data_IF_795043243740
#
_entry.id   IF_795043243740
#
_cell.length_a   1.000
_cell.length_b   1.000
_cell.length_c   1.000
_cell.angle_alpha   90.00
_cell.angle_beta   90.00
_cell.angle_gamma   90.00
#
_symmetry.space_group_name_H-M   'P 1'
#
loop_
_entity.id
_entity.type
_entity.pdbx_description
1 polymer ?
#
# COMPACT_ATOMS: atom_id res chain seq x y z
N UNK A 1 -17.52 -7.72 -9.51
CA UNK A 1 -16.88 -7.76 -8.27
C UNK A 1 -17.75 -8.00 -6.89
N UNK A 2 -19.07 -7.97 -6.94
CA UNK A 2 -19.75 -8.39 -5.96
C UNK A 2 -20.13 -10.03 -6.17
N UNK A 3 -19.71 -10.47 -7.43
CA UNK A 3 -19.68 -12.09 -7.19
C UNK A 3 -18.69 -12.88 -7.10
N UNK A 4 -17.60 -12.39 -7.44
CA UNK A 4 -16.19 -12.32 -7.08
C UNK A 4 -15.20 -12.25 -6.10
N UNK A 5 -15.74 -11.32 -5.66
CA UNK A 5 -15.42 -10.71 -4.02
C UNK A 5 -16.35 -9.95 -2.80
N UNK A 6 -17.19 -10.56 -2.33
CA UNK A 6 -18.41 -10.15 -1.40
C UNK A 6 -18.34 -8.85 -0.15
N UNK A 7 -17.55 -8.00 -1.01
CA UNK A 7 -17.38 -6.82 -0.23
C UNK A 7 -18.45 -6.40 0.93
N UNK A 8 -18.70 -6.82 2.22
CA UNK A 8 -19.78 -5.91 3.25
C UNK A 8 -19.53 -4.38 3.90
N UNK A 9 -17.98 -4.40 4.18
CA UNK A 9 -17.91 -3.39 4.46
C UNK A 9 -16.28 -2.70 4.26
N UNK A 10 -16.35 -1.67 4.07
CA UNK A 10 -14.99 -0.70 3.84
C UNK A 10 -14.99 0.80 3.99
N UNK A 11 -13.23 0.87 4.82
CA UNK A 11 -13.38 1.79 5.60
C UNK A 11 -11.86 2.32 5.37
N UNK A 12 -12.07 3.24 5.14
CA UNK A 12 -10.59 4.05 4.53
C UNK A 12 -10.47 5.32 5.92
N UNK A 13 -9.21 5.12 6.32
CA UNK A 13 -8.57 5.25 6.97
C UNK A 13 -7.29 6.71 6.69
N UNK A 14 -6.84 7.35 7.69
CA UNK A 14 -5.90 8.28 6.84
C UNK A 14 -5.42 9.05 8.42
N UNK A 15 -4.52 8.88 8.34
CA UNK A 15 -3.79 9.83 9.93
C UNK A 15 -4.24 11.69 9.83
N UNK A 16 -4.52 12.22 8.65
CA UNK A 16 -4.67 13.21 7.99
C UNK A 16 -6.15 13.43 8.01
N UNK A 17 -7.11 14.49 9.35
CA UNK A 17 -8.09 14.61 8.58
C UNK A 17 -8.40 15.38 7.67
N UNK A 18 -7.50 16.44 7.11
CA UNK A 18 -7.99 17.49 5.61
C UNK A 18 -8.09 16.72 4.58
N UNK A 19 -6.91 15.60 4.68
CA UNK A 19 -7.17 14.72 3.69
C UNK A 19 -7.94 13.76 3.27
N UNK A 20 -8.16 13.18 4.35
CA UNK A 20 -9.48 12.23 4.20
C UNK A 20 -10.92 12.51 4.50
N UNK A 21 -10.82 13.91 4.97
CA UNK A 21 -12.68 14.38 4.70
C UNK A 21 -13.06 14.17 2.89
N UNK A 22 -12.33 15.17 2.44
CA UNK A 22 -12.71 14.94 0.59
C UNK A 22 -12.60 14.02 0.31
N UNK A 23 -11.72 13.02 0.46
CA UNK A 23 -12.05 11.57 -0.11
C UNK A 23 -12.62 10.67 0.28
N UNK A 24 -13.17 10.80 1.81
CA UNK A 24 -13.70 10.07 2.58
C UNK A 24 -15.94 10.69 2.14
N UNK A 25 -16.34 12.04 1.71
CA UNK A 25 -17.16 12.62 1.24
C UNK A 25 -17.42 11.93 -0.18
N UNK A 26 -16.26 11.70 -0.98
CA UNK A 26 -16.37 11.39 -2.65
C UNK A 26 -16.52 9.60 -2.21
N UNK A 27 -16.20 9.15 -1.54
CA UNK A 27 -16.43 7.60 -1.52
C UNK A 27 -17.53 7.26 -0.83
N UNK A 28 -18.04 8.33 0.00
CA UNK A 28 -19.77 7.88 0.52
C UNK A 28 -20.73 7.91 -0.97
N UNK A 29 -20.48 8.88 -1.70
CA UNK A 29 -21.49 9.72 -3.10
C UNK A 29 -21.54 7.79 -3.81
N UNK A 30 -20.11 8.11 -4.07
CA UNK A 30 -19.70 6.90 -4.83
C UNK A 30 -20.23 5.43 -4.64
N UNK A 31 -19.55 5.08 -3.76
CA UNK A 31 -20.48 3.92 -2.36
C UNK A 31 -22.01 3.92 -2.71
N UNK A 32 -22.54 4.57 -2.20
CA UNK A 32 -23.71 4.86 -1.96
C UNK A 32 -24.72 4.94 -3.10
N UNK A 33 -24.27 5.71 -4.44
CA UNK A 33 -24.60 4.97 -5.88
C UNK A 33 -24.92 3.54 -6.43
N UNK A 34 -23.48 3.00 -6.27
CA UNK A 34 -23.23 1.81 -7.10
C UNK A 34 -23.34 0.50 -6.34
N UNK A 35 -22.99 0.84 -4.89
CA UNK A 35 -23.34 -0.62 -3.93
C UNK A 35 -23.70 0.09 -2.71
N UNK A 36 -25.21 0.10 -2.46
CA UNK A 36 -25.63 0.82 -1.58
C UNK A 36 -26.02 0.06 -0.40
N UNK A 37 -25.73 -1.49 -0.25
CA UNK A 37 -25.62 -2.47 0.44
C UNK A 37 -23.74 -2.20 1.00
N UNK A 38 -23.21 -1.48 0.82
CA UNK A 38 -21.76 -2.11 1.23
C UNK A 38 -22.00 -1.01 2.41
N UNK A 39 -21.47 -1.20 3.62
CA UNK A 39 -21.24 -0.78 4.63
C UNK A 39 -19.66 0.34 4.36
N UNK A 40 -20.41 1.45 3.51
CA UNK A 40 -18.44 2.85 3.80
C UNK A 40 -18.89 3.32 4.73
N UNK A 41 -17.17 3.55 5.36
CA UNK A 41 -16.81 4.71 6.62
C UNK A 41 -15.59 5.41 6.10
N UNK A 42 -15.45 6.29 6.48
CA UNK A 42 -14.05 7.38 6.62
C UNK A 42 -13.52 7.73 7.98
N UNK A 43 -12.48 7.11 8.65
CA UNK A 43 -11.89 7.34 9.97
C UNK A 43 -10.71 7.86 10.00
N UNK A 44 -9.73 8.82 11.17
CA UNK A 44 -9.04 9.37 11.36
C UNK A 44 -8.39 8.73 12.59
N UNK A 45 -9.47 7.73 13.74
CA UNK A 45 -9.59 7.12 14.03
C UNK A 45 -8.70 5.19 14.37
N UNK A 46 -7.42 4.66 14.14
CA UNK A 46 -7.03 3.58 14.22
C UNK A 46 -8.07 2.21 14.71
N UNK A 47 -8.38 2.45 15.97
CA UNK A 47 -9.77 1.61 16.49
C UNK A 47 -10.72 1.29 15.53
N UNK A 48 -11.04 2.07 14.83
CA UNK A 48 -12.35 2.06 14.29
C UNK A 48 -12.39 1.66 13.18
N UNK A 49 -11.00 2.19 12.60
CA UNK A 49 -10.48 1.80 11.15
C UNK A 49 -10.37 -0.02 11.02
N UNK A 50 -9.20 -0.39 12.11
CA UNK A 50 -9.04 -1.70 12.19
C UNK A 50 -10.10 -3.15 12.85
N UNK A 51 -10.50 -2.15 13.40
CA UNK A 51 -11.61 -3.70 14.28
C UNK A 51 -12.45 -4.49 13.79
N UNK A 52 -11.96 -5.95 13.65
CA UNK A 52 -12.97 -6.52 13.26
C UNK A 52 -12.63 -6.76 11.36
N UNK A 53 -12.10 -6.13 11.14
CA UNK A 53 -11.49 -6.14 9.65
C UNK A 53 -10.90 -7.22 9.44
N UNK A 54 -10.88 -8.57 8.07
CA UNK A 54 -10.76 -9.30 7.32
C UNK A 54 -9.37 -9.23 6.51
N UNK A 55 -9.57 -8.25 5.86
CA UNK A 55 -8.25 -7.44 5.20
C UNK A 55 -8.28 -6.26 5.28
N UNK A 56 -6.64 -5.76 5.42
CA UNK A 56 -6.09 -3.75 5.61
C UNK A 56 -5.60 -3.98 4.25
N UNK A 57 -5.77 -3.54 3.14
CA UNK A 57 -4.80 -2.59 2.33
C UNK A 57 -3.88 -1.53 2.86
N UNK A 58 -2.64 -1.83 2.95
CA UNK A 58 -1.73 -0.32 2.94
C UNK A 58 -1.73 0.18 1.66
N UNK A 59 -1.24 1.40 1.90
CA UNK A 59 -0.87 2.30 0.69
C UNK A 59 -0.55 3.67 1.30
N UNK A 60 0.41 3.64 2.06
CA UNK A 60 1.24 4.75 2.41
C UNK A 60 1.97 5.55 1.88
N UNK A 61 2.34 6.49 2.39
CA UNK A 61 3.63 7.34 2.03
C UNK A 61 4.45 8.35 3.32
N UNK A 62 5.81 7.80 3.57
CA UNK A 62 6.09 8.32 5.01
C UNK A 62 6.54 9.17 4.57
N UNK A 63 6.11 10.60 5.29
CA UNK A 63 6.79 11.92 4.64
C UNK A 63 5.82 12.73 3.44
N UNK A 64 5.19 11.90 3.10
CA UNK A 64 4.34 12.26 1.87
C UNK A 64 4.83 12.90 0.64
N UNK A 65 4.44 13.89 -0.31
CA UNK A 65 5.27 13.87 -1.33
C UNK A 65 6.09 15.47 -1.42
N UNK A 66 6.06 15.77 -0.44
CA UNK A 66 7.63 17.09 -0.06
C UNK A 66 8.70 16.12 0.06
N UNK A 67 8.82 15.17 1.63
CA UNK A 67 10.09 14.24 1.34
C UNK A 67 10.11 13.66 0.08
N UNK A 68 9.19 12.96 -0.10
CA UNK A 68 9.46 12.86 -2.16
C UNK A 68 10.45 13.49 -2.80
N UNK A 69 10.33 14.82 -3.06
CA UNK A 69 10.57 15.34 -3.38
C UNK A 69 12.24 15.92 -2.96
N UNK A 70 12.55 16.23 -1.66
CA UNK A 70 13.93 15.93 -1.08
C UNK A 70 14.52 14.50 -1.34
N UNK A 71 13.85 13.67 -1.68
CA UNK A 71 14.55 12.20 -1.77
C UNK A 71 14.95 12.07 -3.17
N UNK A 72 14.85 12.59 -4.09
CA UNK A 72 15.11 13.24 -5.64
C UNK A 72 16.40 14.45 -5.57
N UNK A 73 16.01 15.22 -5.18
CA UNK A 73 16.69 16.54 -5.29
C UNK A 73 17.71 16.35 -4.25
N UNK A 74 18.02 15.81 -3.40
CA UNK A 74 19.18 15.87 -2.31
C UNK A 74 20.01 15.04 -3.56
N UNK A 75 20.22 13.89 -3.65
CA UNK A 75 20.97 13.28 -4.70
C UNK A 75 21.61 13.88 -6.67
N UNK A 76 20.47 13.75 -6.58
CA UNK A 76 20.55 14.97 -8.34
C UNK A 76 21.25 16.23 -8.04
N UNK A 77 21.27 16.92 -6.57
CA UNK A 77 22.31 18.29 -6.24
C UNK A 77 23.52 18.20 -6.55
N UNK A 78 24.03 16.14 -5.47
CA UNK A 78 25.33 15.89 -6.07
C UNK A 78 25.51 15.25 -7.68
N UNK A 79 25.07 15.30 -8.62
CA UNK A 79 25.39 14.79 -9.63
C UNK A 79 24.92 13.30 -9.59
N UNK A 80 23.72 12.72 -9.12
CA UNK A 80 23.80 11.39 -8.98
C UNK A 80 22.07 11.10 -8.84
N UNK A 81 22.26 10.09 -9.51
CA UNK A 81 20.20 10.10 -9.91
C UNK A 81 19.16 10.04 -8.26
N UNK A 82 18.40 11.04 -8.69
CA UNK A 82 17.31 11.12 -8.01
C UNK A 82 16.37 10.53 -8.52
N UNK A 83 15.90 9.38 -7.80
CA UNK A 83 14.86 8.11 -7.88
C UNK A 83 14.28 7.84 -6.54
N UNK A 84 13.07 7.68 -6.76
CA UNK A 84 11.85 7.23 -5.55
C UNK A 84 12.21 6.17 -4.69
N UNK A 85 12.11 5.16 -5.32
CA UNK A 85 12.32 3.29 -4.76
C UNK A 85 13.97 2.91 -4.53
N UNK A 86 14.82 3.68 -5.65
CA UNK A 86 16.21 3.21 -5.90
C UNK A 86 17.09 4.00 -5.28
N UNK A 87 18.40 3.83 -5.07
CA UNK A 87 19.85 4.62 -4.88
C UNK A 87 19.49 5.32 -3.58
N UNK A 88 20.44 6.47 -3.21
CA UNK A 88 20.37 7.40 -1.57
C UNK A 88 18.61 7.70 -1.52
N UNK A 89 17.88 7.74 -2.22
CA UNK A 89 16.44 8.85 -2.14
C UNK A 89 16.10 7.56 -2.18
N UNK A 90 16.08 6.06 -2.57
CA UNK A 90 14.88 4.78 -2.53
C UNK A 90 15.38 4.54 -0.94
N UNK A 91 16.57 4.69 -0.13
CA UNK A 91 17.03 4.17 0.60
C UNK A 91 16.55 5.18 2.08
N UNK A 92 16.94 6.44 1.83
CA UNK A 92 16.22 7.86 2.78
C UNK A 92 14.34 7.14 2.89
N UNK A 93 13.57 7.07 1.64
CA UNK A 93 12.60 6.40 1.65
C UNK A 93 12.06 5.17 2.35
N UNK A 94 13.29 4.52 2.15
CA UNK A 94 12.53 3.26 2.88
C UNK A 94 13.34 3.49 3.86
N UNK A 95 14.21 3.87 4.75
CA UNK A 95 14.30 3.94 6.08
C UNK A 95 13.33 4.57 6.78
N UNK A 96 12.66 5.68 6.41
CA UNK A 96 11.17 6.06 7.55
C UNK A 96 9.91 5.30 6.87
N UNK A 97 9.78 4.75 5.89
CA UNK A 97 8.58 3.65 5.58
C UNK A 97 8.66 2.46 6.60
N UNK A 98 9.82 2.29 6.79
CA UNK A 98 10.10 0.98 7.73
C UNK A 98 9.37 1.03 8.80
N UNK A 99 9.78 2.23 9.50
CA UNK A 99 9.04 2.99 10.99
C UNK A 99 7.97 2.66 11.13
N UNK A 100 7.04 3.48 9.77
CA UNK A 100 5.86 4.18 10.08
C UNK A 100 5.00 2.71 9.27
N UNK A 101 5.56 1.82 8.85
CA UNK A 101 4.78 0.31 8.40
C UNK A 101 4.61 -0.62 9.68
N UNK A 102 5.96 -0.38 10.45
CA UNK A 102 5.97 -1.47 11.64
C UNK A 102 5.11 -1.22 12.70
N UNK A 103 4.90 0.04 13.01
CA UNK A 103 3.92 0.46 13.93
C UNK A 103 2.39 0.49 13.49
N UNK A 104 2.45 0.71 12.09
CA UNK A 104 0.85 0.84 11.58
C UNK A 104 0.69 -0.78 11.74
N UNK A 105 1.76 -2.05 11.99
CA UNK A 105 0.88 -3.52 11.94
C UNK A 105 0.85 -3.36 13.14
N UNK A 106 1.84 -3.43 14.09
CA UNK A 106 1.65 -3.65 15.57
C UNK A 106 0.15 -2.89 15.98
N UNK A 107 -0.47 -1.33 15.42
CA UNK A 107 -1.62 -1.20 15.61
C UNK A 107 -3.00 -2.27 15.24
N UNK A 108 -2.86 -2.35 13.71
CA UNK A 108 -3.40 -3.46 13.11
C UNK A 108 -3.83 -4.88 13.80
N UNK A 109 -2.53 -5.37 14.27
CA UNK A 109 -2.45 -6.82 14.88
C UNK A 109 -3.20 -6.34 16.33
N UNK A 110 -3.64 -5.34 16.94
CA UNK A 110 -4.01 -5.08 18.32
C UNK A 110 -5.44 -5.06 18.15
N UNK A 111 -6.13 -4.54 16.97
CA UNK A 111 -7.35 -4.45 17.00
C UNK A 111 -8.02 -5.45 15.86
N UNK A 112 -7.09 -6.22 15.04
CA UNK A 112 -7.60 -7.55 14.10
C UNK A 112 -6.15 -8.38 13.85
N UNK A 113 -6.17 -8.91 15.16
CA UNK A 113 -4.79 -9.93 15.20
C UNK A 113 -4.82 -11.02 13.87
N UNK A 114 -6.27 -10.95 13.41
CA UNK A 114 -6.15 -12.41 12.47
C UNK A 114 -6.73 -11.56 11.02
N UNK A 115 -6.31 -10.39 10.61
CA UNK A 115 -6.55 -9.82 9.36
C UNK A 115 -5.05 -10.21 8.44
N UNK A 116 -5.85 -10.45 7.08
CA UNK A 116 -4.94 -10.48 5.90
C UNK A 116 -4.04 -8.86 5.96
N UNK A 117 -2.85 -8.89 5.42
CA UNK A 117 -2.66 -7.73 5.42
C UNK A 117 -1.53 -7.78 4.05
N UNK A 118 -2.29 -6.50 2.99
CA UNK A 118 -1.58 -6.64 1.87
C UNK A 118 -1.29 -5.12 2.01
N UNK A 119 0.09 -4.94 1.78
CA UNK A 119 0.98 -3.96 1.58
C UNK A 119 1.61 -4.02 0.12
N UNK A 120 0.83 -2.93 -0.36
CA UNK A 120 1.50 -1.84 -1.54
C UNK A 120 1.96 -0.96 -1.54
N UNK A 121 3.36 -0.55 -0.54
CA UNK A 121 3.98 0.71 -0.14
C UNK A 121 5.22 0.41 -0.66
N UNK A 122 5.84 1.85 -0.76
CA UNK A 122 6.95 1.41 -1.44
C UNK A 122 7.73 1.75 0.08
N UNK A 123 9.62 1.88 -0.50
CA UNK A 123 10.28 0.73 -1.53
C UNK A 123 10.25 -0.48 -1.30
N UNK A 124 9.19 -1.41 -1.70
CA UNK A 124 8.28 -2.64 -1.45
C UNK A 124 9.54 -3.75 -1.02
N UNK A 125 10.42 -3.79 -1.69
CA UNK A 125 11.50 -4.90 -0.86
C UNK A 125 12.38 -4.42 0.29
N UNK A 126 12.68 -3.22 0.11
CA UNK A 126 12.91 -2.67 1.57
C UNK A 126 11.70 -2.48 2.51
N UNK A 127 10.41 -2.38 2.70
CA UNK A 127 9.88 -2.42 3.31
C UNK A 127 9.63 -4.16 3.63
N UNK A 128 9.30 -4.94 2.42
CA UNK A 128 9.34 -6.24 2.70
C UNK A 128 10.20 -7.37 3.94
N UNK A 129 11.29 -6.67 3.34
CA UNK A 129 12.64 -7.28 4.18
C UNK A 129 12.51 -6.99 5.81
N UNK A 130 11.79 -5.25 5.97
CA UNK A 130 12.00 -4.78 7.37
C UNK A 130 10.78 -5.75 8.18
N UNK A 131 9.67 -5.99 7.27
CA UNK A 131 8.39 -6.73 8.18
C UNK A 131 9.02 -8.10 7.90
N UNK A 132 9.32 -8.78 7.04
CA UNK A 132 9.89 -10.12 7.59
C UNK A 132 10.66 -10.18 8.78
N UNK A 133 11.86 -9.23 9.33
CA UNK A 133 12.61 -9.70 10.03
C UNK A 133 11.70 -9.24 11.40
N UNK A 134 10.78 -8.36 11.21
CA UNK A 134 10.00 -7.92 12.82
C UNK A 134 8.97 -8.83 13.39
N UNK A 135 8.14 -9.34 11.73
CA UNK A 135 7.22 -10.06 12.22
C UNK A 135 7.54 -11.42 11.70
N UNK A 136 8.67 -11.95 12.12
CA UNK A 136 8.95 -13.65 11.82
C UNK A 136 7.91 -14.56 11.34
N UNK A 137 6.90 -14.73 12.26
CA UNK A 137 5.74 -15.55 12.15
C UNK A 137 4.68 -15.43 11.51
N UNK A 138 4.53 -13.94 11.16
CA UNK A 138 3.01 -13.63 10.87
C UNK A 138 3.04 -13.70 9.32
N UNK A 139 2.38 -15.22 8.84
CA UNK A 139 2.35 -15.40 7.80
C UNK A 139 1.33 -14.80 6.85
N UNK A 140 0.32 -13.90 7.27
CA UNK A 140 -0.31 -13.00 7.40
C UNK A 140 -0.64 -11.38 6.35
N UNK A 141 1.04 -11.20 6.31
CA UNK A 141 1.90 -10.05 5.43
C UNK A 141 2.43 -10.33 4.14
N UNK A 142 1.44 -9.66 3.33
CA UNK A 142 1.95 -9.88 1.75
C UNK A 142 2.45 -8.74 1.37
N UNK A 143 3.46 -8.54 0.78
CA UNK A 143 3.58 -7.54 0.26
C UNK A 143 3.87 -7.58 -1.68
N UNK A 144 3.04 -6.60 -1.87
CA UNK A 144 2.87 -6.68 -3.54
C UNK A 144 3.36 -5.65 -4.21
N UNK A 145 2.98 -5.84 -5.74
CA UNK A 145 3.97 -4.75 -6.53
C UNK A 145 3.28 -5.05 -7.77
N UNK A 146 2.97 -4.48 -8.54
CA UNK A 146 2.30 -4.33 -9.87
C UNK A 146 3.45 -4.87 -11.09
N UNK A 147 4.52 -4.07 -11.01
CA UNK A 147 5.40 -4.32 -11.59
C UNK A 147 6.14 -5.52 -12.53
N UNK A 148 5.76 -6.68 -11.51
CA UNK A 148 6.33 -8.08 -12.25
C UNK A 148 5.33 -8.20 -13.56
N UNK A 149 4.05 -7.98 -13.19
CA UNK A 149 2.97 -8.27 -14.16
C UNK A 149 2.81 -7.36 -15.47
N UNK A 150 3.03 -5.93 -15.25
CA UNK A 150 3.46 -4.88 -15.93
C UNK A 150 4.45 -5.38 -17.12
N UNK A 151 5.58 -5.50 -16.47
CA UNK A 151 6.55 -5.95 -17.02
C UNK A 151 6.50 -7.17 -18.20
N UNK A 152 5.61 -8.83 -17.65
CA UNK A 152 5.26 -9.66 -18.52
C UNK A 152 4.35 -9.35 -19.44
N UNK A 153 3.19 -8.49 -18.89
CA UNK A 153 2.30 -8.11 -20.28
C UNK A 153 2.97 -7.02 -21.07
N UNK A 154 3.77 -6.32 -20.78
CA UNK A 154 4.44 -5.79 -22.01
C UNK A 154 5.41 -6.12 -22.85
N UNK A 155 6.42 -7.23 -21.81
CA UNK A 155 7.27 -8.06 -22.88
C UNK A 155 6.35 -9.00 -23.67
N UNK A 156 5.03 -9.48 -23.57
CA UNK A 156 4.40 -10.24 -24.10
C UNK A 156 3.36 -9.55 -25.32
N UNK A 157 3.16 -8.42 -25.29
CA UNK A 157 3.13 -7.61 -26.25
C UNK A 157 3.94 -7.53 -27.28
N UNK A 158 5.44 -6.77 -26.97
CA UNK A 158 6.41 -6.88 -27.80
C UNK A 158 6.64 -7.61 -28.69
N UNK A 159 6.54 -9.18 -28.10
CA UNK A 159 6.80 -10.54 -28.71
C UNK A 159 5.80 -10.74 -29.21
N UNK A 160 4.63 -10.48 -29.29
CA UNK A 160 3.43 -10.65 -29.97
C UNK A 160 3.06 -12.01 -29.83
N UNK A 161 3.11 -12.71 -28.70
CA UNK A 161 3.14 -14.09 -27.51
C UNK A 161 1.93 -13.93 -26.72
N UNK A 162 0.98 -14.54 -25.89
CA UNK A 162 0.60 -14.80 -24.96
C UNK A 162 0.93 -14.34 -23.75
N UNK A 163 0.63 -13.74 -22.94
CA UNK A 163 1.34 -13.48 -21.69
C UNK A 163 1.48 -14.70 -20.76
N UNK A 164 0.25 -15.27 -20.69
CA UNK A 164 0.19 -16.98 -20.12
C UNK A 164 1.41 -17.58 -20.64
N UNK A 165 2.24 -17.37 -21.81
CA UNK A 165 3.28 -18.35 -22.39
C UNK A 165 4.29 -17.86 -22.07
N UNK A 166 4.45 -17.25 -21.29
CA UNK A 166 5.86 -16.26 -20.40
C UNK A 166 6.04 -16.74 -19.19
N UNK A 167 7.58 -17.49 -18.69
CA UNK A 167 7.13 -18.05 -17.27
C UNK A 167 8.59 -17.28 -16.99
N UNK A 168 8.12 -16.50 -16.34
CA UNK A 168 9.34 -15.36 -15.35
C UNK A 168 9.93 -15.89 -14.46
N UNK A 169 11.28 -15.95 -14.58
CA UNK A 169 12.08 -16.88 -13.98
C UNK A 169 12.49 -15.32 -12.55
#
# INVERSE_FOLDING_TARGET
LKEEFPLNKLVLFDINKERQEPIGKYGDIMFSERYPELEFAYTTDPKTAYEGMDFIFMQMRAGGLQMRREDEHIPLSMGLIGQETCGAGGMAYGLRSCVDMIEAIHQIRTYSPNAWILNYSNPAAIVAEALRREFPDDKRILNICDQPENVVRSTSRLLGCSWEDLDPV
#
